data_IF_747760889446
#
_entry.id   IF_747760889446
#
_cell.length_a   1.000
_cell.length_b   1.000
_cell.length_c   1.000
_cell.angle_alpha   90.00
_cell.angle_beta   90.00
_cell.angle_gamma   90.00
#
_symmetry.space_group_name_H-M   'P 1'
#
loop_
_entity.id
_entity.type
_entity.pdbx_description
1 polymer ?
2 polymer ?
3 non-polymer ?
4 water ?
#
# COMPACT_ATOMS: atom_id res chain seq x y z
N UNK A 7 -15.60 -6.35 -23.35
CA UNK A 7 -14.24 -6.43 -23.88
C UNK A 7 -13.18 -6.28 -22.77
N UNK A 8 -12.02 -6.87 -23.02
CA UNK A 8 -10.93 -6.81 -22.05
C UNK A 8 -10.32 -5.41 -21.97
N UNK A 9 -10.34 -4.68 -23.09
CA UNK A 9 -9.92 -3.28 -23.03
C UNK A 9 -10.80 -2.48 -22.07
N UNK A 10 -12.09 -2.83 -22.01
CA UNK A 10 -13.00 -2.15 -21.07
C UNK A 10 -12.68 -2.52 -19.63
N UNK A 11 -12.42 -3.80 -19.36
CA UNK A 11 -11.99 -4.20 -18.03
C UNK A 11 -10.76 -3.42 -17.59
N UNK A 12 -9.78 -3.26 -18.48
CA UNK A 12 -8.54 -2.55 -18.12
C UNK A 12 -8.82 -1.07 -17.87
N UNK A 13 -9.65 -0.45 -18.71
CA UNK A 13 -9.95 0.96 -18.50
C UNK A 13 -10.75 1.17 -17.23
N UNK A 14 -11.74 0.30 -16.96
CA UNK A 14 -12.56 0.44 -15.76
C UNK A 14 -11.70 0.33 -14.50
N UNK A 15 -10.75 -0.60 -14.52
CA UNK A 15 -9.86 -0.74 -13.37
C UNK A 15 -8.98 0.49 -13.21
N UNK A 16 -8.41 0.98 -14.32
CA UNK A 16 -7.60 2.20 -14.27
C UNK A 16 -8.41 3.39 -13.77
N UNK A 17 -9.64 3.54 -14.27
CA UNK A 17 -10.46 4.66 -13.81
C UNK A 17 -10.77 4.56 -12.33
N UNK A 18 -10.98 3.32 -11.83
CA UNK A 18 -11.26 3.10 -10.42
C UNK A 18 -10.03 3.46 -9.57
N UNK A 19 -8.85 3.20 -10.11
CA UNK A 19 -7.61 3.53 -9.41
C UNK A 19 -7.39 5.04 -9.38
N UNK A 20 -7.63 5.73 -10.50
CA UNK A 20 -7.49 7.19 -10.52
C UNK A 20 -8.50 7.84 -9.61
N UNK A 21 -9.69 7.26 -9.47
CA UNK A 21 -10.74 7.87 -8.67
C UNK A 21 -10.46 7.70 -7.18
N UNK A 22 -9.95 6.54 -6.77
CA UNK A 22 -10.02 6.15 -5.38
C UNK A 22 -8.72 6.36 -4.60
N UNK A 23 -7.60 6.57 -5.27
CA UNK A 23 -6.33 6.83 -4.60
C UNK A 23 -5.98 8.30 -4.70
N UNK A 24 -5.66 8.92 -3.54
CA UNK A 24 -5.38 10.35 -3.56
C UNK A 24 -4.07 10.64 -4.28
N UNK A 25 -3.14 9.68 -4.25
CA UNK A 25 -1.81 9.83 -4.81
C UNK A 25 -1.65 8.81 -5.92
N UNK A 26 -1.20 9.29 -7.06
CA UNK A 26 -0.90 8.39 -8.15
C UNK A 26 0.46 8.76 -8.67
N UNK A 27 0.95 7.93 -9.56
CA UNK A 27 2.36 8.01 -9.85
C UNK A 27 2.69 9.26 -10.65
N UNK A 28 1.83 9.66 -11.59
CA UNK A 28 2.10 10.89 -12.32
C UNK A 28 2.16 12.06 -11.35
N UNK A 29 1.15 12.18 -10.47
CA UNK A 29 1.13 13.27 -9.49
C UNK A 29 2.39 13.24 -8.64
N UNK A 30 2.79 12.05 -8.20
CA UNK A 30 3.93 11.95 -7.29
C UNK A 30 5.21 12.38 -7.98
N UNK A 31 5.41 11.95 -9.22
CA UNK A 31 6.59 12.36 -9.97
C UNK A 31 6.59 13.86 -10.26
N UNK A 32 5.43 14.43 -10.53
CA UNK A 32 5.35 15.88 -10.72
C UNK A 32 5.90 16.60 -9.48
N UNK A 33 5.50 16.16 -8.30
CA UNK A 33 5.94 16.79 -7.07
C UNK A 33 7.41 16.51 -6.81
N UNK A 34 7.82 15.24 -6.95
CA UNK A 34 9.17 14.80 -6.67
C UNK A 34 10.20 15.38 -7.63
N UNK A 35 9.76 16.07 -8.68
CA UNK A 35 10.66 16.73 -9.62
C UNK A 35 10.82 18.22 -9.35
N UNK A 36 9.97 18.81 -8.50
CA UNK A 36 9.90 20.24 -8.38
C UNK A 36 8.86 20.80 -9.34
N UNK A 42 6.26 22.41 -3.23
CA UNK A 42 7.60 22.19 -2.69
C UNK A 42 7.53 21.49 -1.34
N UNK A 43 7.52 20.15 -1.31
CA UNK A 43 7.24 19.45 -0.05
C UNK A 43 8.25 19.81 1.01
N UNK A 44 7.81 19.75 2.26
CA UNK A 44 8.70 20.08 3.36
C UNK A 44 9.55 18.87 3.70
N UNK A 45 10.86 19.06 3.82
CA UNK A 45 11.79 17.95 3.94
C UNK A 45 12.07 17.63 5.40
N UNK A 46 11.79 16.39 5.77
CA UNK A 46 12.06 15.84 7.09
C UNK A 46 13.32 14.99 6.98
N UNK A 47 14.44 15.48 7.54
CA UNK A 47 15.71 14.80 7.40
C UNK A 47 16.43 14.70 8.72
N UNK A 48 15.85 15.19 9.80
CA UNK A 48 16.47 15.17 11.12
C UNK A 48 15.37 15.49 12.14
N UNK A 49 15.73 15.43 13.42
CA UNK A 49 14.73 15.63 14.47
C UNK A 49 14.18 17.05 14.46
N UNK A 50 15.02 18.07 14.21
CA UNK A 50 14.51 19.44 14.12
C UNK A 50 13.40 19.54 13.08
N UNK A 51 13.65 19.07 11.86
CA UNK A 51 12.64 19.17 10.82
C UNK A 51 11.45 18.23 11.05
N UNK A 52 11.65 17.07 11.68
CA UNK A 52 10.50 16.27 12.10
C UNK A 52 9.56 17.07 12.98
N UNK A 53 10.11 17.74 14.01
CA UNK A 53 9.24 18.48 14.90
C UNK A 53 8.54 19.62 14.19
N UNK A 54 9.26 20.31 13.29
CA UNK A 54 8.63 21.38 12.50
C UNK A 54 7.50 20.84 11.64
N UNK A 55 7.74 19.69 10.98
CA UNK A 55 6.71 19.13 10.13
C UNK A 55 5.51 18.72 10.95
N UNK A 56 5.73 18.15 12.13
CA UNK A 56 4.61 17.79 12.98
C UNK A 56 3.73 19.00 13.27
N UNK A 57 4.34 20.14 13.62
CA UNK A 57 3.54 21.31 13.96
C UNK A 57 2.78 21.88 12.78
N UNK A 58 3.29 21.72 11.55
CA UNK A 58 2.58 22.25 10.39
C UNK A 58 1.62 21.25 9.79
N UNK A 59 1.99 19.97 9.73
CA UNK A 59 1.21 19.00 8.97
C UNK A 59 0.34 18.06 9.79
N UNK A 60 0.67 17.86 11.06
CA UNK A 60 -0.14 17.02 11.95
C UNK A 60 -0.33 17.75 13.28
N UNK A 61 -0.72 19.02 13.20
CA UNK A 61 -0.70 19.92 14.35
C UNK A 61 -1.36 19.30 15.59
N UNK A 62 -2.55 18.71 15.41
CA UNK A 62 -3.30 18.16 16.53
C UNK A 62 -2.51 17.09 17.28
N UNK A 63 -1.65 16.34 16.58
CA UNK A 63 -0.90 15.26 17.22
C UNK A 63 -0.01 15.79 18.33
N UNK A 64 0.53 16.98 18.16
CA UNK A 64 1.45 17.54 19.14
C UNK A 64 0.89 18.81 19.80
N UNK A 65 -0.42 19.04 19.66
CA UNK A 65 -1.11 20.14 20.35
C UNK A 65 -1.43 19.67 21.77
N UNK A 66 -0.41 19.80 22.63
CA UNK A 66 -0.33 19.18 23.95
C UNK A 66 0.93 18.31 24.02
N UNK A 67 0.88 17.05 23.57
CA UNK A 67 -0.27 16.30 23.10
C UNK A 67 0.07 14.83 23.30
N UNK A 68 0.65 14.21 22.28
CA UNK A 68 1.54 13.06 22.48
C UNK A 68 2.99 13.42 22.18
N UNK A 69 3.30 14.72 22.13
CA UNK A 69 4.65 15.11 21.75
C UNK A 69 5.67 14.94 22.87
N UNK A 70 5.23 14.47 24.03
CA UNK A 70 6.17 13.98 25.04
C UNK A 70 6.47 12.50 24.90
N UNK A 71 5.84 11.82 23.93
CA UNK A 71 6.26 10.48 23.53
C UNK A 71 7.46 10.59 22.57
N UNK A 72 8.21 9.50 22.46
CA UNK A 72 9.44 9.50 21.67
C UNK A 72 9.12 9.77 20.21
N UNK A 73 10.05 10.41 19.50
CA UNK A 73 9.79 10.76 18.11
C UNK A 73 9.39 9.53 17.30
N UNK A 74 10.11 8.42 17.51
CA UNK A 74 9.84 7.18 16.77
C UNK A 74 8.39 6.73 16.97
N UNK A 75 7.88 6.87 18.19
CA UNK A 75 6.51 6.50 18.50
C UNK A 75 5.50 7.46 17.85
N UNK A 76 5.83 8.75 17.81
CA UNK A 76 4.95 9.70 17.11
C UNK A 76 4.90 9.38 15.63
N UNK A 77 6.06 9.08 15.04
CA UNK A 77 6.06 8.75 13.61
C UNK A 77 5.22 7.50 13.38
N UNK A 78 5.37 6.49 14.24
CA UNK A 78 4.63 5.24 14.07
C UNK A 78 3.13 5.48 14.12
N UNK A 79 2.68 6.39 15.00
CA UNK A 79 1.26 6.72 15.07
C UNK A 79 0.79 7.36 13.77
N UNK A 80 1.55 8.31 13.25
CA UNK A 80 1.20 8.95 11.99
C UNK A 80 1.15 7.91 10.88
N UNK A 81 2.10 6.97 10.89
CA UNK A 81 2.08 5.90 9.89
C UNK A 81 0.81 5.07 10.00
N UNK A 82 0.40 4.71 11.23
CA UNK A 82 -0.83 3.95 11.40
C UNK A 82 -2.02 4.71 10.84
N UNK A 83 -2.10 6.01 11.10
CA UNK A 83 -3.23 6.78 10.56
C UNK A 83 -3.23 6.73 9.05
N UNK A 84 -2.06 6.86 8.45
CA UNK A 84 -1.97 6.79 7.00
C UNK A 84 -2.42 5.43 6.49
N UNK A 85 -2.04 4.34 7.17
CA UNK A 85 -2.45 3.02 6.72
C UNK A 85 -3.95 2.83 6.84
N UNK A 86 -4.56 3.35 7.89
CA UNK A 86 -6.00 3.28 8.04
C UNK A 86 -6.66 3.97 6.85
N UNK A 87 -6.15 5.16 6.49
CA UNK A 87 -6.69 5.85 5.32
C UNK A 87 -6.50 5.02 4.05
N UNK A 88 -5.33 4.40 3.89
CA UNK A 88 -5.06 3.68 2.66
C UNK A 88 -5.93 2.44 2.55
N UNK A 89 -6.21 1.78 3.67
CA UNK A 89 -7.12 0.64 3.65
C UNK A 89 -8.51 1.06 3.18
N UNK A 90 -8.97 2.25 3.58
CA UNK A 90 -10.26 2.74 3.11
C UNK A 90 -10.21 2.95 1.61
N UNK A 91 -9.15 3.59 1.11
CA UNK A 91 -9.06 3.80 -0.34
C UNK A 91 -9.02 2.46 -1.07
N UNK A 92 -8.27 1.48 -0.55
CA UNK A 92 -8.17 0.17 -1.20
C UNK A 92 -9.50 -0.55 -1.20
N UNK A 93 -10.27 -0.39 -0.13
CA UNK A 93 -11.60 -1.00 -0.08
C UNK A 93 -12.52 -0.41 -1.12
N UNK A 94 -12.49 0.93 -1.29
CA UNK A 94 -13.33 1.54 -2.32
C UNK A 94 -12.86 1.14 -3.71
N UNK A 95 -11.54 1.04 -3.92
CA UNK A 95 -11.04 0.56 -5.20
C UNK A 95 -11.51 -0.86 -5.45
N UNK A 96 -11.39 -1.74 -4.45
CA UNK A 96 -11.80 -3.13 -4.62
C UNK A 96 -13.26 -3.19 -5.03
N UNK A 97 -14.12 -2.43 -4.35
CA UNK A 97 -15.56 -2.45 -4.66
C UNK A 97 -15.83 -1.99 -6.08
N UNK A 98 -14.90 -1.30 -6.72
CA UNK A 98 -15.08 -0.84 -8.09
C UNK A 98 -14.42 -1.77 -9.11
N UNK A 99 -13.72 -2.81 -8.67
CA UNK A 99 -13.16 -3.80 -9.60
C UNK A 99 -14.31 -4.62 -10.15
N UNK A 100 -14.49 -4.64 -11.47
CA UNK A 100 -15.63 -5.38 -12.03
C UNK A 100 -15.66 -6.80 -11.51
N UNK A 101 -16.82 -7.20 -10.96
CA UNK A 101 -16.99 -8.54 -10.44
C UNK A 101 -16.73 -8.69 -8.96
N UNK A 102 -16.00 -7.78 -8.35
CA UNK A 102 -15.66 -7.97 -6.94
C UNK A 102 -16.91 -7.91 -6.08
N UNK A 103 -17.83 -7.00 -6.39
CA UNK A 103 -19.04 -6.84 -5.60
C UNK A 103 -19.99 -8.03 -5.73
N UNK A 104 -19.79 -8.89 -6.73
CA UNK A 104 -20.60 -10.10 -6.85
C UNK A 104 -20.04 -11.24 -6.03
N UNK A 105 -18.90 -11.07 -5.38
CA UNK A 105 -18.38 -12.12 -4.54
C UNK A 105 -19.12 -12.16 -3.20
N UNK A 106 -19.04 -13.30 -2.54
CA UNK A 106 -19.52 -13.42 -1.16
C UNK A 106 -18.88 -12.34 -0.31
N UNK A 107 -19.69 -11.68 0.51
CA UNK A 107 -19.18 -10.59 1.33
C UNK A 107 -18.03 -11.05 2.22
N UNK A 108 -18.12 -12.27 2.75
CA UNK A 108 -17.05 -12.77 3.59
C UNK A 108 -15.77 -13.00 2.78
N UNK A 109 -15.90 -13.45 1.53
CA UNK A 109 -14.72 -13.56 0.67
C UNK A 109 -14.15 -12.19 0.34
N UNK A 110 -15.00 -11.17 0.18
CA UNK A 110 -14.49 -9.83 -0.05
C UNK A 110 -13.64 -9.37 1.13
N UNK A 111 -14.08 -9.68 2.35
CA UNK A 111 -13.30 -9.35 3.54
C UNK A 111 -11.94 -10.06 3.51
N UNK A 112 -11.96 -11.37 3.24
CA UNK A 112 -10.74 -12.15 3.19
C UNK A 112 -9.76 -11.61 2.15
N UNK A 113 -10.25 -11.28 0.96
CA UNK A 113 -9.36 -10.76 -0.07
C UNK A 113 -8.72 -9.45 0.37
N UNK A 114 -9.51 -8.55 0.96
CA UNK A 114 -8.93 -7.30 1.45
C UNK A 114 -7.90 -7.58 2.55
N UNK A 115 -8.27 -8.44 3.50
CA UNK A 115 -7.39 -8.69 4.64
C UNK A 115 -5.98 -9.10 4.20
N UNK A 116 -5.87 -10.04 3.26
CA UNK A 116 -4.57 -10.54 2.83
C UNK A 116 -3.94 -9.68 1.75
N UNK A 117 -4.73 -8.90 1.04
CA UNK A 117 -4.18 -8.20 -0.10
C UNK A 117 -3.75 -6.79 0.23
N UNK A 118 -4.32 -6.14 1.25
CA UNK A 118 -4.09 -4.71 1.41
C UNK A 118 -2.61 -4.35 1.53
N UNK A 119 -1.85 -5.09 2.34
CA UNK A 119 -0.46 -4.69 2.56
C UNK A 119 0.41 -4.99 1.36
N UNK A 120 0.10 -6.03 0.61
CA UNK A 120 0.82 -6.23 -0.65
C UNK A 120 0.56 -5.06 -1.57
N UNK A 121 -0.71 -4.63 -1.64
CA UNK A 121 -1.04 -3.46 -2.47
C UNK A 121 -0.38 -2.20 -1.93
N UNK A 122 -0.37 -2.02 -0.61
CA UNK A 122 0.25 -0.83 -0.02
C UNK A 122 1.73 -0.74 -0.41
N UNK A 123 2.46 -1.85 -0.27
CA UNK A 123 3.90 -1.76 -0.52
C UNK A 123 4.18 -1.62 -2.01
N UNK A 124 3.30 -2.18 -2.87
CA UNK A 124 3.45 -1.89 -4.30
C UNK A 124 3.25 -0.40 -4.58
N UNK A 125 2.15 0.18 -4.06
CA UNK A 125 1.85 1.59 -4.31
C UNK A 125 2.84 2.54 -3.63
N UNK A 126 3.43 2.13 -2.50
CA UNK A 126 4.46 2.94 -1.85
C UNK A 126 5.60 3.22 -2.81
N UNK A 127 5.88 2.30 -3.72
CA UNK A 127 6.96 2.51 -4.68
C UNK A 127 6.75 3.77 -5.48
N UNK A 128 5.50 4.09 -5.82
CA UNK A 128 5.25 5.27 -6.64
C UNK A 128 5.67 6.58 -5.96
N UNK A 129 5.78 6.60 -4.63
CA UNK A 129 6.14 7.82 -3.90
C UNK A 129 7.56 7.77 -3.38
N UNK A 130 8.33 6.77 -3.72
CA UNK A 130 9.69 6.62 -3.27
C UNK A 130 10.68 6.89 -4.38
N UNK A 131 11.79 7.53 -4.02
CA UNK A 131 12.99 7.52 -4.84
C UNK A 131 14.14 7.05 -3.97
N UNK A 132 15.36 7.05 -4.51
CA UNK A 132 16.44 6.46 -3.73
C UNK A 132 16.76 7.27 -2.48
N UNK A 133 16.32 8.53 -2.41
CA UNK A 133 16.63 9.44 -1.31
C UNK A 133 15.53 9.55 -0.26
N UNK A 134 14.30 9.12 -0.55
CA UNK A 134 13.25 9.28 0.44
C UNK A 134 11.89 9.05 -0.18
N UNK A 135 10.86 9.47 0.56
CA UNK A 135 9.48 9.18 0.18
C UNK A 135 8.59 10.38 0.44
N UNK A 136 7.65 10.59 -0.48
CA UNK A 136 6.71 11.66 -0.38
C UNK A 136 5.59 11.20 0.54
N UNK A 137 5.19 12.05 1.50
CA UNK A 137 4.23 11.70 2.52
C UNK A 137 3.27 12.84 2.76
N UNK A 138 2.27 12.57 3.61
CA UNK A 138 1.33 13.60 4.07
C UNK A 138 0.63 14.27 2.90
N UNK A 139 0.03 13.43 2.03
CA UNK A 139 -0.81 13.93 0.93
C UNK A 139 0.00 14.85 0.01
N UNK A 140 1.29 14.48 -0.19
CA UNK A 140 2.16 15.18 -1.09
C UNK A 140 2.87 16.40 -0.50
N UNK A 141 2.72 16.64 0.81
CA UNK A 141 3.20 17.86 1.44
C UNK A 141 4.49 17.71 2.22
N UNK A 142 4.96 16.48 2.42
CA UNK A 142 6.22 16.26 3.10
C UNK A 142 7.06 15.25 2.33
N UNK A 143 8.33 15.23 2.66
CA UNK A 143 9.24 14.26 2.05
C UNK A 143 10.17 13.83 3.17
N UNK A 144 10.14 12.55 3.52
CA UNK A 144 11.00 12.04 4.58
C UNK A 144 12.19 11.36 3.94
N UNK A 145 13.40 11.69 4.42
CA UNK A 145 14.56 11.09 3.80
C UNK A 145 14.75 9.66 4.27
N UNK A 146 15.28 8.85 3.33
CA UNK A 146 15.57 7.45 3.62
C UNK A 146 16.60 7.34 4.76
N UNK A 147 17.60 8.25 4.76
CA UNK A 147 18.62 8.27 5.81
C UNK A 147 18.02 8.62 7.16
N UNK A 148 17.05 9.55 7.21
CA UNK A 148 16.43 9.86 8.48
C UNK A 148 15.73 8.63 9.06
N UNK A 149 15.00 7.89 8.20
CA UNK A 149 14.31 6.72 8.69
C UNK A 149 15.29 5.65 9.18
N UNK A 150 16.43 5.49 8.47
CA UNK A 150 17.46 4.58 8.96
C UNK A 150 18.06 5.02 10.30
N UNK A 151 17.95 6.30 10.65
CA UNK A 151 18.58 6.84 11.85
C UNK A 151 17.74 6.67 13.11
N UNK A 152 16.47 6.26 12.97
CA UNK A 152 15.59 6.05 14.10
C UNK A 152 16.14 4.91 14.96
N UNK A 153 15.79 4.95 16.25
CA UNK A 153 16.20 3.84 17.09
C UNK A 153 15.53 2.53 16.66
N UNK A 154 16.22 1.43 16.90
CA UNK A 154 15.61 0.13 16.68
C UNK A 154 14.40 -0.02 17.60
N UNK A 155 13.34 -0.69 17.15
CA UNK A 155 13.18 -1.39 15.87
C UNK A 155 12.59 -0.51 14.78
N UNK A 156 12.36 0.76 15.08
CA UNK A 156 11.59 1.58 14.14
C UNK A 156 12.36 1.85 12.86
N UNK A 157 13.68 1.88 12.91
CA UNK A 157 14.51 2.08 11.71
C UNK A 157 14.49 0.89 10.75
N UNK A 158 13.93 -0.24 11.18
CA UNK A 158 13.89 -1.46 10.39
C UNK A 158 12.61 -1.60 9.57
N UNK A 159 11.65 -0.67 9.71
CA UNK A 159 10.38 -0.81 9.00
C UNK A 159 10.52 -0.47 7.52
N UNK A 160 11.05 0.70 7.21
CA UNK A 160 10.90 1.18 5.84
C UNK A 160 12.00 0.68 4.91
N UNK A 161 13.17 0.35 5.41
CA UNK A 161 14.27 0.08 4.51
C UNK A 161 13.98 -1.06 3.53
N UNK A 162 13.38 -2.19 3.93
CA UNK A 162 13.07 -3.24 2.95
C UNK A 162 12.08 -2.80 1.89
N UNK A 163 11.24 -1.83 2.24
CA UNK A 163 10.29 -1.29 1.28
C UNK A 163 10.98 -0.40 0.26
N UNK A 164 11.99 0.39 0.68
CA UNK A 164 12.78 1.11 -0.30
C UNK A 164 13.51 0.15 -1.21
N UNK A 165 14.07 -0.92 -0.65
CA UNK A 165 14.76 -1.88 -1.51
C UNK A 165 13.82 -2.49 -2.53
N UNK A 166 12.60 -2.85 -2.11
CA UNK A 166 11.63 -3.36 -3.07
C UNK A 166 11.33 -2.29 -4.12
N UNK A 167 11.06 -1.07 -3.64
CA UNK A 167 10.61 -0.02 -4.55
C UNK A 167 11.66 0.32 -5.61
N UNK A 168 12.96 0.29 -5.26
CA UNK A 168 13.94 0.71 -6.25
C UNK A 168 13.95 -0.22 -7.45
N UNK A 169 13.84 -1.51 -7.20
CA UNK A 169 13.76 -2.46 -8.31
C UNK A 169 12.41 -2.41 -9.01
N UNK A 170 11.32 -2.27 -8.26
CA UNK A 170 10.00 -2.16 -8.90
C UNK A 170 9.94 -0.94 -9.80
N UNK A 171 10.50 0.19 -9.34
CA UNK A 171 10.46 1.41 -10.12
C UNK A 171 11.30 1.30 -11.39
N UNK A 172 12.34 0.48 -11.36
CA UNK A 172 13.14 0.28 -12.57
C UNK A 172 12.36 -0.40 -13.68
N UNK A 173 11.24 -1.07 -13.36
CA UNK A 173 10.36 -1.62 -14.42
C UNK A 173 9.62 -0.53 -15.16
N UNK A 174 9.62 0.70 -14.67
CA UNK A 174 9.03 1.83 -15.38
C UNK A 174 7.55 1.60 -15.69
N UNK A 175 6.82 1.05 -14.72
CA UNK A 175 5.36 0.94 -14.90
C UNK A 175 4.69 2.31 -14.79
N UNK A 176 3.53 2.43 -15.44
CA UNK A 176 2.70 3.59 -15.22
C UNK A 176 1.42 3.18 -14.48
N UNK A 177 0.58 4.19 -14.19
CA UNK A 177 -0.62 3.94 -13.41
C UNK A 177 -1.55 2.94 -14.11
N UNK A 178 -1.56 2.93 -15.46
CA UNK A 178 -2.42 1.99 -16.15
C UNK A 178 -1.98 0.54 -15.87
N UNK A 179 -0.67 0.32 -15.76
CA UNK A 179 -0.17 -0.99 -15.37
C UNK A 179 -0.40 -1.28 -13.88
N UNK A 180 -0.11 -0.29 -13.03
CA UNK A 180 -0.14 -0.53 -11.59
C UNK A 180 -1.55 -0.82 -11.13
N UNK A 181 -2.53 -0.16 -11.76
CA UNK A 181 -3.92 -0.40 -11.38
C UNK A 181 -4.31 -1.86 -11.60
N UNK A 182 -3.86 -2.44 -12.73
CA UNK A 182 -4.14 -3.86 -13.00
C UNK A 182 -3.35 -4.77 -12.08
N UNK A 183 -2.11 -4.38 -11.74
CA UNK A 183 -1.29 -5.15 -10.81
C UNK A 183 -1.93 -5.19 -9.42
N UNK A 184 -2.42 -4.05 -8.94
CA UNK A 184 -3.09 -4.02 -7.64
C UNK A 184 -4.39 -4.82 -7.67
N UNK A 185 -5.16 -4.69 -8.75
CA UNK A 185 -6.34 -5.54 -8.89
C UNK A 185 -5.99 -7.02 -8.83
N UNK A 186 -4.91 -7.43 -9.53
CA UNK A 186 -4.47 -8.83 -9.49
C UNK A 186 -4.08 -9.27 -8.08
N UNK A 187 -3.38 -8.41 -7.34
CA UNK A 187 -3.02 -8.72 -5.96
C UNK A 187 -4.26 -8.97 -5.12
N UNK A 188 -5.29 -8.13 -5.29
CA UNK A 188 -6.48 -8.25 -4.44
C UNK A 188 -7.28 -9.51 -4.80
N UNK A 189 -7.40 -9.78 -6.09
CA UNK A 189 -8.28 -10.87 -6.57
C UNK A 189 -7.45 -12.13 -6.72
N UNK A 190 -7.12 -12.70 -5.57
CA UNK A 190 -6.16 -13.78 -5.46
C UNK A 190 -6.89 -14.98 -4.87
N UNK A 191 -6.95 -16.06 -5.64
CA UNK A 191 -7.74 -17.18 -5.21
C UNK A 191 -7.09 -18.12 -4.23
N UNK A 192 -5.83 -17.91 -3.86
CA UNK A 192 -5.15 -18.78 -2.92
C UNK A 192 -4.99 -18.13 -1.54
N UNK A 193 -5.85 -17.17 -1.21
CA UNK A 193 -5.83 -16.67 0.15
C UNK A 193 -6.44 -17.73 1.07
N UNK A 194 -5.96 -17.81 2.30
CA UNK A 194 -6.54 -18.76 3.27
C UNK A 194 -7.97 -18.37 3.63
N UNK A 195 -8.84 -19.38 3.64
CA UNK A 195 -10.19 -19.20 4.16
C UNK A 195 -11.24 -18.79 3.16
N UNK A 196 -10.93 -18.77 1.86
CA UNK A 196 -11.94 -18.36 0.90
C UNK A 196 -13.03 -19.41 0.80
N UNK A 197 -14.27 -18.94 0.62
CA UNK A 197 -15.43 -19.81 0.51
C UNK A 197 -15.60 -20.33 -0.92
N UNK A 198 -15.50 -19.45 -1.90
CA UNK A 198 -15.75 -19.77 -3.30
C UNK A 198 -14.44 -19.61 -4.09
N UNK A 199 -13.46 -20.49 -3.82
CA UNK A 199 -12.16 -20.42 -4.48
C UNK A 199 -12.31 -20.40 -6.00
N UNK A 200 -13.13 -21.30 -6.54
CA UNK A 200 -13.25 -21.38 -7.99
C UNK A 200 -13.70 -20.08 -8.61
N UNK A 201 -14.74 -19.45 -8.03
CA UNK A 201 -15.23 -18.20 -8.59
C UNK A 201 -14.15 -17.11 -8.52
N UNK A 202 -13.36 -17.10 -7.45
CA UNK A 202 -12.30 -16.11 -7.31
C UNK A 202 -11.16 -16.38 -8.29
N UNK A 203 -10.77 -17.66 -8.45
CA UNK A 203 -9.76 -17.99 -9.46
C UNK A 203 -10.20 -17.56 -10.85
N UNK A 204 -11.48 -17.76 -11.19
CA UNK A 204 -11.95 -17.34 -12.50
C UNK A 204 -11.89 -15.81 -12.64
N UNK A 205 -12.26 -15.08 -11.58
CA UNK A 205 -12.16 -13.62 -11.63
C UNK A 205 -10.71 -13.18 -11.77
N UNK A 206 -9.81 -13.78 -10.98
CA UNK A 206 -8.39 -13.53 -11.06
C UNK A 206 -7.86 -13.79 -12.48
N UNK A 207 -8.26 -14.92 -13.06
CA UNK A 207 -7.81 -15.24 -14.41
C UNK A 207 -8.17 -14.14 -15.41
N UNK A 208 -9.38 -13.57 -15.30
CA UNK A 208 -9.75 -12.49 -16.21
C UNK A 208 -8.86 -11.27 -16.04
N UNK A 209 -8.58 -10.90 -14.79
CA UNK A 209 -7.74 -9.73 -14.53
C UNK A 209 -6.31 -9.99 -14.95
N UNK A 210 -5.79 -11.18 -14.65
CA UNK A 210 -4.43 -11.50 -15.08
C UNK A 210 -4.32 -11.55 -16.59
N UNK A 211 -5.37 -12.07 -17.27
CA UNK A 211 -5.36 -12.10 -18.73
C UNK A 211 -5.28 -10.69 -19.28
N UNK A 212 -6.09 -9.77 -18.74
CA UNK A 212 -6.04 -8.37 -19.17
C UNK A 212 -4.68 -7.73 -18.84
N UNK A 213 -4.10 -8.08 -17.68
CA UNK A 213 -2.77 -7.58 -17.36
C UNK A 213 -1.73 -8.04 -18.37
N UNK A 214 -1.74 -9.33 -18.74
CA UNK A 214 -0.79 -9.85 -19.72
C UNK A 214 -0.90 -9.10 -21.03
N UNK A 215 -2.14 -8.95 -21.54
CA UNK A 215 -2.31 -8.26 -22.81
C UNK A 215 -1.93 -6.79 -22.71
N UNK A 216 -2.26 -6.14 -21.60
CA UNK A 216 -1.96 -4.73 -21.44
C UNK A 216 -0.47 -4.48 -21.43
N UNK A 217 0.29 -5.34 -20.74
CA UNK A 217 1.74 -5.18 -20.71
C UNK A 217 2.35 -5.38 -22.09
N UNK A 218 1.83 -6.35 -22.85
CA UNK A 218 2.30 -6.55 -24.21
C UNK A 218 2.12 -5.28 -25.04
N UNK A 219 0.98 -4.62 -24.90
CA UNK A 219 0.71 -3.39 -25.65
C UNK A 219 1.50 -2.21 -25.11
N UNK A 220 1.46 -2.02 -23.80
CA UNK A 220 2.03 -0.82 -23.19
C UNK A 220 3.55 -0.88 -23.05
N UNK A 221 4.14 -2.08 -23.05
CA UNK A 221 5.58 -2.25 -22.87
C UNK A 221 6.10 -3.21 -23.91
N UNK A 222 6.02 -2.83 -25.19
CA UNK A 222 6.47 -3.73 -26.27
C UNK A 222 7.94 -4.00 -26.22
N UNK A 223 8.70 -3.20 -25.49
CA UNK A 223 10.14 -3.33 -25.44
C UNK A 223 10.60 -4.41 -24.45
N UNK A 224 9.75 -4.88 -23.54
CA UNK A 224 10.20 -5.78 -22.46
C UNK A 224 9.38 -7.06 -22.54
N UNK A 225 9.94 -8.08 -23.22
CA UNK A 225 9.17 -9.30 -23.45
C UNK A 225 8.96 -10.12 -22.20
N UNK A 226 9.67 -9.83 -21.11
CA UNK A 226 9.53 -10.59 -19.89
C UNK A 226 8.76 -9.84 -18.81
N UNK A 227 8.15 -8.70 -19.15
CA UNK A 227 7.59 -7.88 -18.08
C UNK A 227 6.51 -8.64 -17.30
N UNK A 228 5.68 -9.44 -17.97
CA UNK A 228 4.65 -10.17 -17.24
C UNK A 228 5.24 -11.15 -16.22
N UNK A 229 6.13 -12.08 -16.58
CA UNK A 229 6.72 -12.92 -15.53
C UNK A 229 7.49 -12.12 -14.47
N UNK A 230 8.15 -11.01 -14.84
CA UNK A 230 8.76 -10.17 -13.81
C UNK A 230 7.72 -9.73 -12.79
N UNK A 231 6.54 -9.31 -13.25
CA UNK A 231 5.52 -8.86 -12.32
C UNK A 231 4.94 -10.01 -11.49
N UNK A 232 4.77 -11.20 -12.08
CA UNK A 232 4.40 -12.35 -11.25
C UNK A 232 5.39 -12.56 -10.12
N UNK A 233 6.70 -12.45 -10.41
CA UNK A 233 7.69 -12.58 -9.36
C UNK A 233 7.56 -11.47 -8.33
N UNK A 234 7.28 -10.23 -8.78
CA UNK A 234 7.09 -9.15 -7.81
C UNK A 234 5.93 -9.45 -6.88
N UNK A 235 4.86 -10.07 -7.39
CA UNK A 235 3.75 -10.44 -6.52
C UNK A 235 4.20 -11.39 -5.43
N UNK A 236 4.99 -12.41 -5.80
CA UNK A 236 5.53 -13.33 -4.81
C UNK A 236 6.48 -12.63 -3.84
N UNK A 237 7.32 -11.70 -4.33
CA UNK A 237 8.21 -10.93 -3.46
C UNK A 237 7.40 -10.11 -2.46
N UNK A 238 6.30 -9.54 -2.90
CA UNK A 238 5.46 -8.75 -2.00
C UNK A 238 4.84 -9.61 -0.91
N UNK A 239 4.41 -10.85 -1.24
CA UNK A 239 3.88 -11.71 -0.19
C UNK A 239 4.94 -11.94 0.89
N UNK A 240 6.17 -12.19 0.49
CA UNK A 240 7.25 -12.40 1.46
C UNK A 240 7.52 -11.12 2.22
N UNK A 241 7.52 -9.97 1.54
CA UNK A 241 7.73 -8.70 2.21
C UNK A 241 6.68 -8.48 3.28
N UNK A 242 5.42 -8.82 2.99
CA UNK A 242 4.34 -8.64 3.95
C UNK A 242 4.49 -9.58 5.14
N UNK A 243 4.85 -10.84 4.90
CA UNK A 243 5.08 -11.78 6.00
C UNK A 243 6.15 -11.24 6.95
N UNK A 244 7.25 -10.76 6.39
CA UNK A 244 8.32 -10.22 7.21
C UNK A 244 7.88 -8.95 7.93
N UNK A 245 7.12 -8.09 7.25
CA UNK A 245 6.65 -6.86 7.85
C UNK A 245 5.76 -7.16 9.06
N UNK A 246 4.84 -8.10 8.89
CA UNK A 246 3.95 -8.49 9.98
C UNK A 246 4.75 -9.01 11.17
N UNK A 247 5.83 -9.75 10.90
CA UNK A 247 6.66 -10.23 12.01
C UNK A 247 7.29 -9.08 12.79
N UNK A 248 7.71 -8.03 12.09
CA UNK A 248 8.27 -6.87 12.77
C UNK A 248 7.19 -6.10 13.53
N UNK A 249 6.01 -5.93 12.94
CA UNK A 249 4.91 -5.29 13.66
C UNK A 249 4.60 -6.02 14.96
N UNK A 250 4.67 -7.34 14.94
CA UNK A 250 4.45 -8.11 16.17
C UNK A 250 5.55 -7.86 17.18
N UNK A 251 6.80 -7.70 16.74
CA UNK A 251 7.87 -7.35 17.68
C UNK A 251 7.57 -6.00 18.33
N UNK A 252 7.08 -5.05 17.53
CA UNK A 252 6.78 -3.73 18.08
C UNK A 252 5.62 -3.79 19.06
N UNK A 253 4.52 -4.42 18.66
CA UNK A 253 3.35 -4.50 19.54
C UNK A 253 3.69 -5.15 20.87
N UNK A 254 4.67 -6.06 20.87
CA UNK A 254 5.04 -6.84 22.05
C UNK A 254 6.04 -6.11 22.94
N UNK A 255 7.00 -5.39 22.35
CA UNK A 255 8.06 -4.73 23.10
C UNK A 255 7.83 -3.24 23.31
N UNK A 256 6.86 -2.64 22.63
CA UNK A 256 6.67 -1.19 22.69
C UNK A 256 5.29 -0.87 23.27
N UNK A 257 5.27 -0.28 24.46
CA UNK A 257 4.01 0.01 25.15
C UNK A 257 3.26 1.17 24.48
N UNK A 258 4.00 2.17 23.99
CA UNK A 258 3.36 3.32 23.35
C UNK A 258 2.98 3.07 21.90
N UNK A 259 3.15 1.85 21.39
CA UNK A 259 2.98 1.58 19.97
C UNK A 259 1.71 0.80 19.70
N UNK A 260 0.68 0.99 20.53
CA UNK A 260 -0.54 0.22 20.40
C UNK A 260 -1.15 0.35 19.00
N UNK A 261 -1.66 -0.75 18.47
CA UNK A 261 -2.16 -0.76 17.10
C UNK A 261 -3.60 -0.23 17.04
N UNK A 262 -3.88 0.57 16.03
CA UNK A 262 -5.26 0.93 15.72
C UNK A 262 -6.10 -0.34 15.51
N UNK A 263 -7.34 -0.37 16.02
CA UNK A 263 -8.16 -1.58 15.92
C UNK A 263 -8.30 -2.15 14.52
N UNK A 264 -8.42 -1.31 13.50
CA UNK A 264 -8.56 -1.84 12.14
C UNK A 264 -7.29 -2.59 11.74
N UNK A 265 -6.13 -2.02 12.05
CA UNK A 265 -4.89 -2.69 11.68
C UNK A 265 -4.69 -3.96 12.51
N UNK A 266 -5.04 -3.90 13.80
CA UNK A 266 -5.03 -5.14 14.59
C UNK A 266 -5.86 -6.23 13.93
N UNK A 267 -7.05 -5.86 13.46
CA UNK A 267 -7.91 -6.84 12.79
C UNK A 267 -7.24 -7.41 11.53
N UNK A 268 -6.62 -6.55 10.72
CA UNK A 268 -5.99 -7.04 9.51
C UNK A 268 -4.85 -8.00 9.82
N UNK A 269 -4.04 -7.68 10.84
CA UNK A 269 -2.88 -8.51 11.18
C UNK A 269 -3.23 -9.78 11.93
N UNK A 270 -4.40 -9.85 12.55
CA UNK A 270 -4.79 -11.00 13.37
C UNK A 270 -5.05 -12.25 12.53
N UNK A 271 -4.40 -13.35 12.87
CA UNK A 271 -4.61 -14.61 12.18
C UNK A 271 -4.21 -14.52 10.70
N UNK A 272 -3.29 -13.60 10.37
CA UNK A 272 -2.83 -13.45 9.00
C UNK A 272 -1.72 -14.45 8.69
N UNK A 273 -0.51 -14.18 9.20
CA UNK A 273 0.64 -15.02 8.95
C UNK A 273 1.28 -15.49 10.25
N UNK B 5 -19.58 -8.35 13.28
CA UNK B 5 -19.45 -7.39 12.18
C UNK B 5 -18.10 -6.65 12.24
N UNK B 6 -17.06 -7.26 11.67
CA UNK B 6 -15.71 -6.74 11.77
C UNK B 6 -15.62 -5.33 11.17
N UNK B 7 -14.51 -4.64 11.46
CA UNK B 7 -14.33 -3.29 10.93
C UNK B 7 -14.11 -3.32 9.42
N UNK B 8 -13.38 -4.32 8.92
CA UNK B 8 -13.23 -4.49 7.47
C UNK B 8 -14.59 -4.64 6.81
N UNK B 9 -15.43 -5.54 7.34
CA UNK B 9 -16.75 -5.73 6.75
C UNK B 9 -17.56 -4.43 6.83
N UNK B 10 -17.39 -3.68 7.91
CA UNK B 10 -18.08 -2.40 8.01
C UNK B 10 -17.64 -1.47 6.87
N UNK B 11 -16.34 -1.43 6.58
CA UNK B 11 -15.88 -0.59 5.48
C UNK B 11 -16.45 -1.05 4.16
N UNK B 12 -16.53 -2.37 3.95
CA UNK B 12 -17.11 -2.88 2.72
C UNK B 12 -18.57 -2.48 2.59
N UNK B 13 -19.29 -2.41 3.71
CA UNK B 13 -20.71 -2.08 3.66
C UNK B 13 -20.97 -0.58 3.58
N UNK B 14 -19.98 0.25 3.90
CA UNK B 14 -20.15 1.70 3.80
C UNK B 14 -20.59 2.12 2.40
X LIG C 1 2.14 -0.01 10.39
X LIG C 1 0.37 6.21 1.55
X LIG C 1 3.38 8.22 6.52
X LIG C 1 4.32 9.24 7.14
X LIG C 1 3.56 10.35 7.87
X LIG C 1 4.46 11.54 8.24
X LIG C 1 3.64 12.74 8.68
X LIG C 1 4.53 13.92 9.11
X LIG C 1 5.40 13.50 10.29
X LIG C 1 6.22 12.29 9.91
X LIG C 1 5.36 11.13 9.39
X LIG C 1 4.21 3.84 5.29
X LIG C 1 1.62 5.36 1.75
X LIG C 1 4.16 2.79 6.44
X LIG C 1 4.91 3.00 7.57
X LIG C 1 4.84 2.10 8.63
X LIG C 1 4.02 1.00 8.52
X LIG C 1 3.25 0.77 7.38
X LIG C 1 3.32 1.68 6.34
X LIG C 1 1.33 -0.77 9.37
X LIG C 1 1.92 -0.64 11.78
X LIG C 1 1.64 1.42 10.40
X LIG C 1 1.38 3.91 1.33
X LIG C 1 1.02 3.87 -0.15
X LIG C 1 -0.17 4.78 -0.43
X LIG C 1 0.09 6.20 0.05
X LIG C 1 2.88 6.38 3.68
X LIG C 1 3.16 4.92 5.72
X LIG C 1 4.17 7.25 5.63
X LIG C 1 3.37 6.19 5.01
X LIG C 1 2.11 5.31 3.10
X LIG C 1 0.38 -0.21 8.80
X LIG C 1 3.08 7.40 3.09
X LIG C 1 1.63 -1.97 9.11
X LIG C 1 3.90 -0.15 9.93
X LIG C 1 -0.37 5.81 2.02
X LIG C 1 0.53 7.11 1.85
X LIG C 1 2.94 7.72 7.23
X LIG C 1 2.72 8.68 5.98
X LIG C 1 4.90 8.80 7.78
X LIG C 1 4.87 9.64 6.45
X LIG C 1 2.85 10.67 7.29
X LIG C 1 3.16 9.99 8.68
X LIG C 1 5.01 11.79 7.48
X LIG C 1 3.07 13.03 7.94
X LIG C 1 3.07 12.48 9.43
X LIG C 1 5.09 14.18 8.37
X LIG C 1 3.96 14.67 9.37
X LIG C 1 4.84 13.29 11.06
X LIG C 1 5.99 14.24 10.52
X LIG C 1 6.85 12.54 9.21
X LIG C 1 6.72 11.99 10.69
X LIG C 1 4.81 10.81 10.12
X LIG C 1 5.94 10.42 9.09
X LIG C 1 5.09 4.23 5.24
X LIG C 1 3.96 3.43 4.45
X LIG C 1 2.33 5.72 1.20
X LIG C 1 5.46 3.75 7.64
X LIG C 1 5.34 2.25 9.39
X LIG C 1 2.69 0.04 7.33
X LIG C 1 2.81 1.55 5.57
X LIG C 1 0.99 -0.55 12.02
X LIG C 1 2.15 -1.58 11.75
X LIG C 1 2.47 -0.19 12.43
X LIG C 1 2.08 1.91 11.13
X LIG C 1 1.86 1.85 9.56
X LIG C 1 0.68 1.44 10.54
X LIG C 1 0.65 3.55 1.85
X LIG C 1 2.19 3.39 1.48
X LIG C 1 0.80 2.96 -0.40
X LIG C 1 1.77 4.17 -0.67
X LIG C 1 -0.94 4.43 0.03
X LIG C 1 -0.34 4.79 -1.38
X LIG C 1 0.85 6.56 -0.43
X LIG C 1 -0.70 6.75 -0.13
X LIG C 1 3.22 5.07 6.67
X LIG C 1 2.26 4.59 5.51
X LIG C 1 4.86 6.83 6.17
X LIG C 1 4.59 7.75 4.93
X LIG C 1 2.02 4.57 3.55
#
# INVERSE_FOLDING_TARGET
>A
GSHMTADLKSLAKRIYEAYLKNFNMNKVKARVILSGKASNNPPFVIHDMETLCMAEKTLVAKLVANGIQNKEAEVRIFHCCQCTSVETVTELTEFAKAIPGFANLDLNDQVTLLKYGVYEAIFAMLSSVMNKDGMLVAYGNGFITREFLKSLRKPFCDIMEPKFDFAMKFNALELDDSDISLFVAAIICCGDRPGLLNVGHIEKMQEGIVHVLRLHLQSNHPDDIFLFPKLLQKMADLRQLVTEHAQLVQIIKKTESDAALHPLLQEIYRDMY
>B
EAEEPSLLKKLLLAP
>C hetero
1 2VN C26 C1 C10 C11 C12 C13 C14 C15 C16 C17 C18 C19 C2 C20 C21 C22 C23 C24 C25 C27 C28 C29 C3 C4 C55 C6 C7 C8 C9 N2 N1 O2 O1 O3 S1 H2 H1 H18 H17 H20 H19 H22 H21 H23 H24 H25 H26 H27 H28 H29 H31 H30 H32 H33 H35 H34 H3 HK6 HL7 HL8 HK9 HJ2 HJ1 HJ0 HJ4 HJ5 HJ3 H4 H5 H7 H6 H9 H8 H11 H10 H14 H13 H16 H15 H12
#
